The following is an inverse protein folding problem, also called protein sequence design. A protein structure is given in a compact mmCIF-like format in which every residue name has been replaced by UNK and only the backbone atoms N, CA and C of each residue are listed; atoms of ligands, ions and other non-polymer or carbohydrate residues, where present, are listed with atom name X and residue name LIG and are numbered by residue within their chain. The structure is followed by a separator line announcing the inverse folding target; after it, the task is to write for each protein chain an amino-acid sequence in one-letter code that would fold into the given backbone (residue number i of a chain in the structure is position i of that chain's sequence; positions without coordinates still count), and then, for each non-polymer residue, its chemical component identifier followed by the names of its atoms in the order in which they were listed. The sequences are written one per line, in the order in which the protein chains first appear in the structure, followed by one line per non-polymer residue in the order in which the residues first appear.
data_IF_382683397202
#
_entry.id   IF_382683397202
#
_cell.length_a   1.000
_cell.length_b   1.000
_cell.length_c   1.000
_cell.angle_alpha   90.00
_cell.angle_beta   90.00
_cell.angle_gamma   90.00
#
_symmetry.space_group_name_H-M   'P 1'
#
loop_
_entity.id
_entity.type
_entity.pdbx_description
1 polymer ?
#
# COMPACT_ATOMS: atom_id res chain seq x y z
N UNK A 1 -5.59 -31.97 0.87
CA UNK A 1 -5.95 -31.12 2.26
C UNK A 1 -5.28 -31.65 3.02
N UNK A 2 -5.01 -31.10 4.07
CA UNK A 2 -4.34 -30.75 5.75
C UNK A 2 -5.23 -32.07 6.32
N UNK A 3 -5.24 -32.70 6.85
CA UNK A 3 -5.94 -33.63 7.89
C UNK A 3 -5.42 -33.33 9.62
N UNK A 4 -6.31 -33.26 10.51
CA UNK A 4 -6.48 -32.96 11.60
C UNK A 4 -5.00 -32.92 12.60
N UNK A 5 -3.73 -34.16 12.42
CA UNK A 5 -3.10 -34.47 13.03
C UNK A 5 -1.58 -33.90 11.70
N UNK A 6 -1.71 -33.74 10.78
CA UNK A 6 -0.91 -32.24 9.61
C UNK A 6 -1.07 -31.42 10.30
N UNK A 7 -2.41 -30.46 10.80
CA UNK A 7 -2.97 -29.26 11.39
C UNK A 7 -2.13 -29.04 12.57
N UNK A 8 -2.00 -30.36 13.32
CA UNK A 8 -1.02 -30.22 14.53
C UNK A 8 0.40 -30.44 14.89
N UNK A 9 0.91 -31.19 14.46
CA UNK A 9 2.04 -31.75 14.08
C UNK A 9 2.76 -31.08 12.21
N UNK A 10 2.14 -30.53 11.88
CA UNK A 10 3.04 -30.19 10.65
C UNK A 10 3.14 -31.59 9.80
N UNK A 11 3.55 -31.29 8.58
CA UNK A 11 3.95 -32.02 7.51
C UNK A 11 4.26 -31.73 6.42
N UNK A 12 5.97 -31.28 6.51
CA UNK A 12 6.59 -30.42 5.19
C UNK A 12 7.35 -31.21 4.56
N UNK A 13 7.32 -32.46 4.98
CA UNK A 13 7.65 -33.44 3.77
C UNK A 13 6.24 -33.58 2.66
N UNK A 14 5.44 -33.76 2.69
CA UNK A 14 4.31 -33.54 2.32
C UNK A 14 4.03 -32.00 1.22
N UNK A 15 4.35 -30.97 2.25
CA UNK A 15 3.95 -29.68 1.60
C UNK A 15 5.81 -29.57 0.61
N UNK A 16 6.59 -30.09 0.58
CA UNK A 16 7.55 -30.20 -0.49
C UNK A 16 7.20 -31.06 -1.96
N UNK A 17 6.46 -31.74 -1.49
CA UNK A 17 5.98 -32.89 -2.71
C UNK A 17 5.14 -32.39 -2.84
N UNK A 18 3.98 -31.12 -2.39
CA UNK A 18 3.10 -31.37 -2.87
C UNK A 18 3.37 -29.72 -3.92
N UNK A 19 4.42 -29.05 -3.44
CA UNK A 19 4.97 -28.19 -4.20
C UNK A 19 6.02 -28.45 -5.41
N UNK A 20 6.22 -29.61 -5.06
CA UNK A 20 7.13 -29.92 -6.83
C UNK A 20 6.38 -30.37 -7.42
N UNK A 21 5.26 -31.50 -7.00
CA UNK A 21 4.44 -31.31 -8.12
C UNK A 21 3.71 -30.15 -8.96
N UNK A 22 2.96 -29.57 -8.21
CA UNK A 22 2.96 -28.17 -9.18
C UNK A 22 3.56 -27.21 -9.93
N UNK A 23 4.85 -27.50 -9.86
CA UNK A 23 5.89 -26.60 -10.25
C UNK A 23 6.45 -27.41 -11.21
N UNK A 24 6.31 -28.75 -11.56
CA UNK A 24 6.59 -29.68 -12.91
C UNK A 24 5.16 -29.08 -13.49
N UNK A 25 3.79 -29.18 -13.02
CA UNK A 25 2.38 -28.67 -14.31
C UNK A 25 2.85 -26.79 -14.39
N UNK A 26 3.07 -26.68 -13.92
CA UNK A 26 2.60 -24.72 -13.77
C UNK A 26 4.33 -24.03 -14.11
N UNK A 27 5.11 -24.45 -14.07
CA UNK A 27 6.81 -24.20 -14.74
C UNK A 27 6.68 -22.90 -14.04
N UNK A 28 6.51 -22.86 -12.95
CA UNK A 28 7.00 -21.03 -11.94
C UNK A 28 8.04 -20.63 -12.57
N UNK A 29 8.37 -19.76 -12.63
CA UNK A 29 9.39 -18.70 -12.76
C UNK A 29 10.62 -18.46 -11.27
N UNK A 30 9.48 -18.34 -10.13
CA UNK A 30 10.01 -18.36 -9.17
C UNK A 30 8.97 -19.06 -8.07
N UNK A 31 9.62 -19.38 -6.88
CA UNK A 31 8.08 -19.93 -5.52
C UNK A 31 8.23 -19.07 -4.81
N UNK A 32 7.01 -18.87 -4.00
CA UNK A 32 7.39 -17.73 -2.77
C UNK A 32 6.31 -18.68 -1.48
N UNK A 33 6.89 -19.03 -0.99
CA UNK A 33 6.70 -19.51 0.67
C UNK A 33 5.29 -18.69 1.75
N UNK A 34 4.51 -18.28 1.30
CA UNK A 34 3.45 -17.66 2.74
C UNK A 34 3.37 -17.95 3.88
N UNK A 35 3.41 -17.59 4.93
CA UNK A 35 2.78 -18.38 6.00
C UNK A 35 1.61 -17.61 6.66
N UNK A 36 0.59 -18.75 7.17
CA UNK A 36 -0.51 -18.78 7.57
C UNK A 36 -0.39 -18.89 8.99
N UNK A 37 -1.70 -18.64 10.34
CA UNK A 37 -1.28 -18.93 11.38
C UNK A 37 -1.18 -20.15 11.86
N UNK A 38 -1.52 -21.55 11.03
CA UNK A 38 -1.75 -22.86 11.28
C UNK A 38 -0.11 -23.20 11.37
N UNK A 39 0.87 -23.22 10.20
CA UNK A 39 1.96 -23.39 10.33
C UNK A 39 2.93 -22.84 11.10
N UNK A 40 2.31 -21.22 11.62
CA UNK A 40 3.74 -20.56 12.05
C UNK A 40 3.41 -20.98 13.90
N UNK A 41 1.77 -21.58 14.43
CA UNK A 41 1.81 -22.18 15.36
C UNK A 41 2.63 -23.67 15.72
N UNK A 42 2.72 -24.26 14.58
CA UNK A 42 3.41 -25.69 14.48
C UNK A 42 5.05 -25.57 14.03
N UNK A 43 5.39 -24.21 13.94
CA UNK A 43 6.99 -23.65 14.03
C UNK A 43 7.54 -24.42 12.33
N UNK A 44 6.16 -24.36 11.41
CA UNK A 44 7.06 -24.73 10.61
C UNK A 44 8.06 -23.73 9.69
N UNK A 45 9.33 -24.25 9.21
CA UNK A 45 10.29 -23.58 8.93
C UNK A 45 10.61 -23.46 7.21
N UNK A 46 9.59 -21.79 6.82
CA UNK A 46 9.28 -21.87 5.54
C UNK A 46 10.73 -21.32 4.46
N UNK A 47 12.14 -21.02 5.52
CA UNK A 47 13.28 -20.89 4.92
C UNK A 47 13.71 -21.68 4.67
N UNK A 48 13.66 -22.82 5.84
CA UNK A 48 14.83 -24.80 5.45
C UNK A 48 14.02 -25.34 4.06
N UNK A 49 12.69 -24.79 4.24
CA UNK A 49 11.65 -25.79 3.10
C UNK A 49 12.13 -25.10 1.48
N UNK A 50 11.87 -23.30 1.61
CA UNK A 50 12.36 -22.86 0.57
C UNK A 50 13.41 -22.93 -0.47
N UNK A 51 14.20 -23.16 0.94
CA UNK A 51 16.23 -24.17 0.41
C UNK A 51 16.02 -25.19 -0.30
N UNK A 52 15.44 -26.11 0.27
CA UNK A 52 15.00 -27.65 -0.76
C UNK A 52 14.80 -27.47 -1.62
N UNK A 53 13.71 -26.92 -1.88
CA UNK A 53 13.06 -26.29 -2.75
C UNK A 53 13.72 -25.95 -4.19
N UNK A 54 14.52 -25.06 -3.83
CA UNK A 54 15.40 -24.11 -4.58
C UNK A 54 16.36 -25.42 -5.24
N UNK A 55 16.87 -25.92 -4.12
CA UNK A 55 18.27 -26.96 -4.67
C UNK A 55 17.46 -27.94 -5.79
N UNK A 56 16.08 -28.42 -5.32
CA UNK A 56 15.86 -30.16 -6.07
C UNK A 56 15.02 -29.30 -7.43
N UNK A 57 14.71 -28.20 -7.61
CA UNK A 57 13.93 -28.08 -8.53
C UNK A 57 14.81 -27.08 -9.40
N UNK A 58 15.63 -26.24 -9.29
CA UNK A 58 16.67 -25.33 -10.16
C UNK A 58 15.83 -24.14 -9.95
N UNK A 59 14.72 -23.92 -9.39
CA UNK A 59 14.15 -22.59 -9.54
C UNK A 59 13.82 -21.70 -8.10
N UNK A 60 14.36 -20.76 -8.64
CA UNK A 60 14.44 -19.57 -7.30
C UNK A 60 13.42 -19.53 -6.23
N UNK A 61 13.69 -20.05 -4.72
CA UNK A 61 12.74 -20.55 -3.96
C UNK A 61 13.03 -19.43 -3.24
N UNK A 62 11.80 -18.78 -2.32
CA UNK A 62 12.08 -17.71 -1.25
C UNK A 62 10.76 -17.78 -0.12
N UNK A 63 11.33 -17.48 1.44
CA UNK A 63 9.95 -17.35 1.96
C UNK A 63 9.52 -16.22 2.28
N UNK A 64 8.27 -15.83 2.31
CA UNK A 64 7.37 -14.37 2.94
C UNK A 64 7.52 -14.65 4.56
N UNK A 65 7.89 -13.60 4.84
CA UNK A 65 7.97 -13.78 6.55
C UNK A 65 6.57 -13.62 6.87
N UNK A 66 5.70 -13.71 7.06
CA UNK A 66 3.84 -13.67 7.47
C UNK A 66 3.48 -14.90 8.30
N UNK A 67 2.48 -14.75 9.05
CA UNK A 67 1.96 -15.66 10.09
C UNK A 67 0.26 -15.08 10.18
N UNK A 68 -0.35 -14.47 9.23
CA UNK A 68 -1.75 -14.20 9.24
C UNK A 68 -2.25 -13.54 10.16
N UNK A 69 -1.38 -12.78 11.24
CA UNK A 69 -1.73 -12.22 12.24
C UNK A 69 -1.72 -10.62 11.93
N UNK A 70 -1.50 -10.43 11.17
CA UNK A 70 -0.90 -9.22 10.76
C UNK A 70 -2.33 -8.23 9.64
N UNK A 71 -2.41 -7.00 9.75
CA UNK A 71 -2.73 -6.52 7.98
C UNK A 71 -2.39 -6.80 7.05
N UNK A 72 -3.48 -6.05 6.01
CA UNK A 72 -2.65 -6.78 4.54
C UNK A 72 -1.41 -5.81 3.85
N UNK A 73 -1.00 -4.51 4.57
CA UNK A 73 -0.06 -3.62 4.53
C UNK A 73 1.48 -4.46 4.94
N UNK A 74 1.43 -4.89 5.93
CA UNK A 74 2.35 -5.90 6.00
C UNK A 74 3.22 -7.21 5.57
N UNK A 75 2.04 -8.02 5.03
CA UNK A 75 1.74 -9.24 4.28
C UNK A 75 2.39 -8.73 2.94
N UNK A 76 2.10 -7.72 1.77
CA UNK A 76 2.39 -7.20 0.69
C UNK A 76 3.10 -6.52 0.98
N UNK A 77 3.71 -6.00 2.03
CA UNK A 77 5.14 -5.22 2.23
C UNK A 77 5.99 -5.86 2.21
N UNK A 78 5.95 -7.35 2.93
CA UNK A 78 7.02 -8.14 3.45
C UNK A 78 7.12 -8.98 1.78
N UNK A 79 6.07 -9.58 0.91
CA UNK A 79 6.08 -10.17 -0.73
C UNK A 79 6.73 -8.78 -1.34
N UNK A 80 6.59 -8.04 -1.50
CA UNK A 80 7.36 -7.08 -2.37
C UNK A 80 8.84 -6.84 -1.97
N UNK A 81 9.11 -6.59 -0.40
CA UNK A 81 10.61 -6.39 0.03
C UNK A 81 10.95 -7.23 -0.32
N UNK A 82 10.84 -9.04 -0.13
CA UNK A 82 11.30 -10.13 -1.01
C UNK A 82 12.07 -10.27 -2.42
N UNK A 83 10.38 -9.76 -3.36
CA UNK A 83 10.95 -9.45 -4.47
C UNK A 83 12.21 -8.45 -4.28
N UNK A 84 11.97 -6.94 -3.69
CA UNK A 84 13.16 -6.32 -4.18
C UNK A 84 14.52 -6.52 -3.75
N UNK A 85 14.74 -7.69 -2.77
CA UNK A 85 16.29 -7.89 -2.21
C UNK A 85 16.90 -9.20 -3.47
N UNK A 86 15.78 -9.13 -4.43
CA UNK A 86 16.31 -10.45 -5.51
C UNK A 86 16.20 -9.48 -6.89
N UNK A 87 16.27 -8.13 -6.88
CA UNK A 87 16.15 -7.88 -8.18
C UNK A 87 17.78 -7.39 -8.06
N UNK A 88 18.44 -7.76 -9.77
CA UNK A 88 19.41 -7.88 -9.97
C UNK A 88 19.94 -6.45 -10.93
N UNK A 89 21.12 -5.92 -11.24
CA UNK A 89 21.20 -5.04 -12.24
C UNK A 89 22.10 -4.11 -11.45
N UNK A 90 22.76 -3.16 -12.44
CA UNK A 90 23.35 -1.70 -11.79
C UNK A 90 22.21 -0.34 -12.15
N UNK A 91 22.87 0.11 -10.90
CA UNK A 91 21.97 1.37 -11.70
C UNK A 91 22.27 2.30 -12.93
N UNK A 92 21.81 2.45 -13.79
CA UNK A 92 21.66 3.35 -14.92
C UNK A 92 19.99 3.84 -15.25
N UNK A 93 20.71 5.35 -14.50
CA UNK A 93 19.30 6.22 -14.34
C UNK A 93 19.14 6.49 -16.07
N UNK A 94 17.81 6.28 -16.25
CA UNK A 94 16.98 6.92 -17.34
C UNK A 94 16.40 8.22 -16.55
N UNK A 95 16.57 9.16 -17.36
CA UNK A 95 15.83 10.39 -16.72
C UNK A 95 14.84 10.47 -17.03
N UNK A 96 13.65 11.00 -16.08
CA UNK A 96 12.38 11.45 -15.74
C UNK A 96 11.75 10.21 -15.78
N UNK A 97 12.42 9.34 -15.05
CA UNK A 97 11.30 7.97 -15.01
C UNK A 97 11.53 7.07 -13.29
N UNK A 98 10.42 6.38 -13.60
CA UNK A 98 9.79 6.21 -12.01
C UNK A 98 8.96 4.28 -12.29
N UNK A 99 9.48 3.94 -10.91
CA UNK A 99 8.50 2.71 -10.16
C UNK A 99 7.02 2.98 -9.49
N UNK A 100 6.23 2.56 -9.80
CA UNK A 100 5.27 2.62 -9.02
C UNK A 100 5.05 1.63 -7.95
N UNK A 101 5.19 1.76 -6.86
CA UNK A 101 5.26 0.73 -5.29
C UNK A 101 4.43 0.69 -4.74
N UNK A 102 3.90 -0.30 -4.95
CA UNK A 102 2.98 -0.74 -4.16
C UNK A 102 1.08 -0.68 -4.74
N UNK A 103 1.60 -0.97 -5.90
CA UNK A 103 0.30 -1.32 -6.78
C UNK A 103 -0.05 -2.63 -6.72
N UNK A 104 -1.33 -2.74 -6.09
CA UNK A 104 -1.90 -3.98 -5.80
C UNK A 104 -3.77 -3.50 -5.90
N UNK A 105 -4.13 -5.47 -6.30
CA UNK A 105 -5.09 -5.11 -6.50
C UNK A 105 -6.26 -4.73 -4.76
N UNK A 106 -5.52 -4.91 -3.96
CA UNK A 106 -5.61 -4.62 -2.56
C UNK A 106 -7.05 -2.64 -2.29
N UNK A 107 -5.67 -2.35 -2.83
CA UNK A 107 -5.57 -0.61 -2.89
C UNK A 107 -6.54 0.17 -3.91
N UNK A 108 -6.09 -0.56 -5.54
CA UNK A 108 -6.06 -0.01 -6.63
C UNK A 108 -7.31 -1.00 -7.42
N UNK A 109 -7.72 -2.34 -6.98
CA UNK A 109 -8.61 -2.89 -7.78
C UNK A 109 -8.37 -3.57 -9.37
N UNK A 110 -9.46 -3.28 -9.83
CA UNK A 110 -9.12 -3.76 -11.23
C UNK A 110 -8.23 -2.68 -12.02
N UNK A 111 -7.51 -3.73 -13.05
CA UNK A 111 -6.21 -2.62 -13.76
C UNK A 111 -6.29 -1.52 -14.11
N UNK A 112 -7.64 -1.38 -15.37
CA UNK A 112 -7.81 0.06 -15.59
C UNK A 112 -7.72 1.01 -14.43
N UNK A 113 -7.68 1.08 -13.51
CA UNK A 113 -7.75 2.25 -12.17
C UNK A 113 -5.89 2.23 -11.75
N UNK A 114 -5.38 1.28 -12.62
CA UNK A 114 -4.02 1.14 -12.37
C UNK A 114 -3.47 1.96 -14.11
N UNK A 115 -4.29 1.76 -14.67
CA UNK A 115 -3.41 2.71 -16.29
C UNK A 115 -4.03 3.93 -15.73
N UNK A 116 -4.71 4.03 -14.97
CA UNK A 116 -5.05 5.65 -14.91
C UNK A 116 -4.05 6.46 -13.82
N UNK A 117 -3.58 5.75 -12.95
CA UNK A 117 -2.60 6.00 -12.55
C UNK A 117 -1.19 6.49 -13.39
N UNK A 118 -1.11 5.56 -14.42
CA UNK A 118 0.28 5.54 -15.12
C UNK A 118 0.15 6.67 -15.86
N UNK A 119 -1.35 6.83 -16.40
CA UNK A 119 -1.89 7.57 -17.94
C UNK A 119 -1.73 9.15 -16.57
N UNK A 120 -1.80 9.45 -15.40
CA UNK A 120 -1.89 11.14 -14.84
C UNK A 120 -0.16 11.01 -14.64
N UNK A 121 1.12 10.17 -14.27
CA UNK A 121 2.16 10.03 -14.39
C UNK A 121 2.85 10.63 -15.87
N UNK A 122 2.38 9.75 -17.11
CA UNK A 122 3.06 9.73 -18.18
C UNK A 122 2.53 11.55 -18.98
N UNK A 123 1.29 11.82 -18.78
CA UNK A 123 1.14 13.40 -19.07
C UNK A 123 1.69 14.13 -18.46
N UNK A 124 2.03 13.78 -17.22
CA UNK A 124 3.23 14.89 -16.55
C UNK A 124 4.66 14.65 -17.13
N UNK A 125 4.92 14.18 -17.51
CA UNK A 125 6.06 13.94 -18.90
C UNK A 125 7.37 12.96 -18.42
N UNK A 126 6.76 11.80 -17.50
CA UNK A 126 7.68 10.56 -16.67
C UNK A 126 6.96 9.61 -17.03
N UNK A 127 8.29 8.77 -17.72
CA UNK A 127 7.89 7.08 -18.04
C UNK A 127 7.67 6.34 -16.64
N UNK A 128 6.50 5.57 -16.97
CA UNK A 128 6.53 4.76 -15.94
C UNK A 128 7.45 3.43 -16.55
N UNK A 129 8.48 2.90 -15.61
CA UNK A 129 9.25 1.46 -16.13
C UNK A 129 8.36 0.28 -15.77
N UNK A 130 8.18 -0.02 -14.48
CA UNK A 130 7.49 -0.74 -13.68
C UNK A 130 6.34 -0.33 -12.59
N UNK A 131 5.36 -1.04 -12.53
CA UNK A 131 4.57 -1.00 -11.48
C UNK A 131 4.34 -2.70 -10.56
N UNK A 132 4.96 -2.29 -9.17
CA UNK A 132 4.75 -3.41 -8.54
C UNK A 132 3.33 -3.65 -7.52
N UNK A 133 2.28 -4.39 -8.03
CA UNK A 133 2.52 -5.67 -8.40
C UNK A 133 1.48 -6.23 -9.65
N UNK A 134 1.28 -5.34 -10.53
CA UNK A 134 -0.06 -5.31 -11.36
C UNK A 134 0.48 -4.24 -12.67
N UNK A 135 0.34 -5.57 -13.65
CA UNK A 135 0.28 -5.10 -15.20
C UNK A 135 1.53 -5.74 -15.72
N UNK A 136 2.54 -6.21 -14.79
CA UNK A 136 4.32 -6.07 -15.03
C UNK A 136 4.64 -7.34 -15.13
N UNK A 137 5.43 -7.61 -15.85
CA UNK A 137 6.72 -8.92 -16.31
C UNK A 137 7.94 -8.94 -15.31
N UNK A 138 7.89 -9.90 -14.78
CA UNK A 138 9.82 -9.90 -14.12
C UNK A 138 10.68 -9.25 -14.64
N UNK A 139 10.61 -9.49 -15.87
CA UNK A 139 11.57 -8.36 -16.91
C UNK A 139 11.52 -6.88 -16.73
N UNK A 140 10.39 -6.40 -16.13
CA UNK A 140 9.95 -5.10 -16.27
C UNK A 140 10.07 -4.93 -14.25
N UNK A 141 10.25 -5.46 -13.83
CA UNK A 141 10.52 -5.38 -12.48
C UNK A 141 12.12 -5.23 -11.98
N UNK A 142 13.31 -6.06 -12.86
CA UNK A 142 14.53 -6.42 -13.47
C UNK A 142 14.83 -4.65 -13.66
N UNK A 143 14.20 -3.97 -14.15
CA UNK A 143 14.60 -2.27 -14.58
C UNK A 143 14.26 -1.76 -13.61
N UNK A 144 13.74 -2.22 -12.19
CA UNK A 144 13.84 -0.98 -10.86
C UNK A 144 15.02 -0.57 -10.65
N UNK A 145 15.62 -0.22 -11.22
CA UNK A 145 17.18 0.11 -10.73
C UNK A 145 17.71 1.24 -11.65
N UNK A 146 16.88 1.24 -13.00
CA UNK A 146 17.24 2.40 -14.28
C UNK A 146 15.90 3.39 -13.41
N UNK A 147 15.22 3.45 -12.71
CA UNK A 147 14.23 4.76 -12.32
C UNK A 147 15.35 5.67 -12.25
N UNK A 148 14.56 6.73 -12.27
CA UNK A 148 15.22 7.67 -11.06
C UNK A 148 14.69 8.44 -10.20
N UNK A 149 13.42 7.75 -9.82
CA UNK A 149 12.64 7.89 -8.77
C UNK A 149 11.83 6.58 -8.33
N UNK A 150 11.41 5.86 -7.32
CA UNK A 150 10.54 5.30 -6.60
C UNK A 150 9.32 5.93 -6.51
N UNK A 151 8.24 5.51 -6.64
CA UNK A 151 7.04 6.50 -6.20
C UNK A 151 6.15 5.20 -5.59
N UNK A 152 5.87 5.47 -3.89
CA UNK A 152 5.23 4.80 -2.96
C UNK A 152 3.73 5.13 -3.72
N UNK A 153 3.22 4.64 -4.18
CA UNK A 153 1.57 5.02 -3.92
C UNK A 153 0.38 4.69 -2.85
N UNK A 154 1.12 3.22 -2.06
CA UNK A 154 0.73 2.45 -1.11
C UNK A 154 1.86 2.63 0.04
N UNK A 155 1.42 2.12 1.17
CA UNK A 155 2.46 2.33 1.90
C UNK A 155 2.43 0.40 1.80
N UNK A 156 2.11 0.21 1.15
CA UNK A 156 2.54 -1.99 0.89
C UNK A 156 3.73 -1.30 0.19
N UNK A 157 4.10 -0.51 -0.42
CA UNK A 157 5.28 -0.31 -1.59
C UNK A 157 6.51 0.20 -0.69
N UNK A 158 6.13 0.62 0.59
CA UNK A 158 7.40 1.31 1.16
C UNK A 158 8.41 0.60 1.48
N UNK A 159 8.22 -0.50 1.36
CA UNK A 159 9.46 -1.89 2.44
C UNK A 159 10.52 -2.01 1.08
N UNK A 160 9.78 -1.98 -0.24
CA UNK A 160 10.66 -2.24 -1.61
C UNK A 160 11.21 -1.55 -1.63
N UNK A 161 10.43 0.40 -1.18
CA UNK A 161 11.69 1.13 -1.76
C UNK A 161 12.50 1.83 -1.13
N UNK A 162 12.25 1.15 0.27
CA UNK A 162 13.69 1.46 1.31
C UNK A 162 14.75 0.85 1.09
N UNK A 163 14.01 -0.96 0.29
CA UNK A 163 15.04 -1.66 -0.33
C UNK A 163 16.11 -1.27 -1.23
N UNK A 164 15.31 -0.69 -2.41
CA UNK A 164 15.50 -0.56 -3.63
C UNK A 164 16.57 1.20 -3.09
N UNK A 165 16.34 1.35 -2.31
CA UNK A 165 17.27 2.93 -2.04
C UNK A 165 18.48 2.59 -1.40
N UNK A 166 18.32 1.53 -0.43
CA UNK A 166 19.95 0.90 0.32
C UNK A 166 20.47 0.07 -0.75
N UNK A 167 20.08 -1.17 -1.91
CA UNK A 167 20.41 -1.40 -3.15
C UNK A 167 21.06 -0.84 -3.73
N UNK A 168 20.78 0.10 -4.49
CA UNK A 168 20.65 0.97 -5.89
C UNK A 168 20.84 2.57 -5.78
N UNK A 169 20.24 2.84 -4.50
CA UNK A 169 20.63 4.08 -4.25
C UNK A 169 19.31 4.94 -4.97
N UNK A 170 18.02 4.38 -5.27
CA UNK A 170 17.24 5.20 -5.76
C UNK A 170 16.23 6.10 -4.69
N UNK A 171 16.60 6.95 -4.87
CA UNK A 171 15.24 7.99 -4.09
C UNK A 171 14.23 7.57 -3.99
N UNK A 172 12.70 7.81 -3.28
CA UNK A 172 11.49 7.20 -3.16
C UNK A 172 10.99 8.82 -2.69
N UNK A 173 9.42 8.48 -3.21
CA UNK A 173 8.72 9.54 -3.09
C UNK A 173 7.34 8.78 -2.53
N UNK A 174 6.57 9.71 -2.04
CA UNK A 174 5.47 8.74 -1.08
C UNK A 174 4.24 9.74 -1.52
N UNK A 175 3.11 9.21 -2.39
CA UNK A 175 1.99 9.50 -2.97
C UNK A 175 1.55 8.96 -3.57
N UNK A 176 -0.12 9.15 -3.99
CA UNK A 176 -0.81 8.94 -4.68
C UNK A 176 -0.72 9.77 -6.08
N UNK A 177 -0.81 9.38 -7.34
CA UNK A 177 -1.09 10.35 -8.42
C UNK A 177 -2.61 10.38 -8.82
N UNK A 178 -3.24 11.32 -7.76
CA UNK A 178 -4.49 11.86 -7.67
C UNK A 178 -4.81 12.62 -8.90
N UNK A 179 -5.25 13.00 -9.78
CA UNK A 179 -5.09 14.08 -10.64
C UNK A 179 -5.22 15.73 -10.51
N UNK A 180 -5.47 16.14 -9.19
CA UNK A 180 -5.83 17.36 -8.36
C UNK A 180 -4.61 17.38 -6.98
N UNK A 181 -3.89 16.55 -6.91
CA UNK A 181 -2.35 15.80 -6.29
C UNK A 181 -1.19 16.47 -7.01
N UNK A 182 -1.54 15.92 -8.11
CA UNK A 182 -0.09 15.95 -9.18
C UNK A 182 1.23 16.96 -9.27
N UNK A 183 0.20 18.07 -9.33
CA UNK A 183 1.40 19.16 -9.18
C UNK A 183 2.13 19.31 -8.00
N UNK A 184 2.32 19.18 -6.84
CA UNK A 184 2.45 18.79 -5.76
C UNK A 184 3.61 17.50 -5.82
N UNK A 185 2.97 16.55 -6.48
CA UNK A 185 3.71 15.15 -6.73
C UNK A 185 4.81 15.19 -6.90
N UNK A 186 4.55 16.34 -8.44
CA UNK A 186 5.70 15.91 -9.94
C UNK A 186 6.77 16.70 -8.94
N UNK A 187 6.51 18.39 -8.20
CA UNK A 187 7.26 18.95 -7.45
C UNK A 187 8.10 18.24 -6.26
N UNK A 188 7.98 17.47 -5.54
CA UNK A 188 8.35 16.19 -4.68
C UNK A 188 9.16 15.31 -5.93
N UNK A 189 8.77 14.61 -7.07
CA UNK A 189 9.38 14.22 -7.41
C UNK A 189 10.92 14.29 -8.03
N UNK A 190 10.70 15.72 -8.23
CA UNK A 190 12.19 16.96 -8.79
C UNK A 190 13.11 16.77 -7.98
N UNK A 191 12.37 17.18 -6.71
CA UNK A 191 13.44 17.71 -5.44
C UNK A 191 13.60 15.76 -4.79
N UNK A 192 13.10 15.42 -5.28
CA UNK A 192 13.30 13.84 -4.47
C UNK A 192 12.89 13.70 -2.89
N UNK A 193 12.01 14.87 -2.43
CA UNK A 193 11.37 14.73 -1.02
C UNK A 193 10.45 13.29 -1.02
N UNK A 194 10.96 13.15 0.17
CA UNK A 194 10.08 11.70 0.41
C UNK A 194 8.76 11.74 0.88
N UNK A 195 8.01 12.54 1.17
CA UNK A 195 6.73 12.57 1.45
C UNK A 195 5.94 13.92 1.26
N UNK A 196 5.55 14.17 -0.35
CA UNK A 196 4.75 14.74 -0.99
C UNK A 196 3.95 15.80 -0.09
N UNK A 197 2.73 15.24 0.50
CA UNK A 197 1.72 15.97 0.98
C UNK A 197 2.22 16.61 1.95
N UNK A 198 3.44 16.33 2.86
CA UNK A 198 3.61 16.60 3.72
C UNK A 198 4.73 18.40 3.39
N UNK A 199 4.92 18.47 1.86
CA UNK A 199 5.89 19.59 1.80
C UNK A 199 5.09 20.70 1.78
N UNK A 200 3.73 21.11 1.69
CA UNK A 200 3.30 22.29 1.53
C UNK A 200 2.44 22.03 3.11
N UNK A 201 2.60 21.22 3.89
CA UNK A 201 2.08 21.58 5.34
C UNK A 201 0.49 21.08 5.29
N UNK A 202 0.07 19.99 5.07
CA UNK A 202 -1.56 20.05 5.54
C UNK A 202 -1.99 20.81 6.67
N UNK A 203 -2.63 21.50 6.77
CA UNK A 203 -3.19 22.45 7.60
C UNK A 203 -2.55 23.69 8.07
N UNK A 204 -1.56 24.13 6.78
CA UNK A 204 -0.60 25.11 6.85
C UNK A 204 -1.99 26.06 6.15
N UNK A 205 -2.62 26.24 5.06
CA UNK A 205 -3.52 27.29 4.59
C UNK A 205 -4.52 27.97 6.04
N UNK A 206 -4.63 27.12 7.03
CA UNK A 206 -5.68 27.86 8.17
C UNK A 206 -5.18 28.17 9.49
N UNK A 207 -4.22 29.25 8.84
CA UNK A 207 -3.33 30.03 9.92
C UNK A 207 -4.32 30.72 10.55
N UNK A 208 -5.11 30.35 11.41
CA UNK A 208 -6.14 30.78 12.56
C UNK A 208 -5.58 30.79 13.98
N UNK A 209 -5.42 30.96 15.26
CA UNK A 209 -4.88 30.83 16.38
C UNK A 209 -5.64 29.48 16.67
N UNK A 210 -5.00 28.79 17.45
CA UNK A 210 -5.22 27.08 18.00
C UNK A 210 -7.29 26.95 18.58
N UNK A 211 -7.17 28.67 19.06
CA UNK A 211 -8.78 28.33 19.48
C UNK A 211 -9.57 28.97 17.96
N UNK A 212 -9.25 28.88 17.15
CA UNK A 212 -9.94 29.57 16.33
C UNK A 212 -10.82 28.09 15.49
N UNK A 213 -9.25 27.41 15.13
CA UNK A 213 -9.56 25.79 14.65
C UNK A 213 -10.68 24.95 14.96
N UNK A 214 -11.12 25.25 16.41
CA UNK A 214 -11.87 24.17 16.61
C UNK A 214 -13.24 24.34 16.05
N UNK A 215 -13.66 25.89 15.27
CA UNK A 215 -14.93 26.38 14.76
C UNK A 215 -15.30 26.21 13.39
N UNK A 216 -14.41 25.68 12.57
CA UNK A 216 -14.19 25.36 11.38
C UNK A 216 -14.81 23.83 10.41
N UNK A 217 -15.77 23.63 9.95
CA UNK A 217 -16.38 22.48 9.69
C UNK A 217 -15.03 21.62 8.76
N UNK A 218 -15.20 20.47 9.26
CA UNK A 218 -13.90 19.43 8.84
C UNK A 218 -14.60 18.24 7.99
N UNK A 219 -14.01 17.66 7.29
CA UNK A 219 -14.50 16.14 6.45
C UNK A 219 -13.12 15.35 7.25
N UNK A 220 -13.72 13.73 7.36
CA UNK A 220 -13.26 13.01 7.62
C UNK A 220 -12.66 11.67 6.77
N UNK A 221 -11.32 11.44 6.79
CA UNK A 221 -11.31 10.46 5.54
C UNK A 221 -10.41 9.32 6.58
N UNK A 222 -11.60 8.12 6.32
CA UNK A 222 -10.84 7.01 6.82
C UNK A 222 -10.44 6.18 6.03
N UNK A 223 -9.29 5.88 6.09
CA UNK A 223 -8.09 4.29 4.87
C UNK A 223 -7.02 4.02 5.12
N UNK A 224 -6.39 3.86 4.15
CA UNK A 224 -4.97 3.24 3.75
C UNK A 224 -4.37 5.15 3.41
N UNK A 225 -3.29 5.13 4.60
CA UNK A 225 -2.24 6.01 4.38
C UNK A 225 -1.78 6.99 3.45
N UNK A 226 -1.66 6.50 2.41
CA UNK A 226 -0.94 7.42 1.44
C UNK A 226 -1.81 8.10 0.54
N UNK A 227 -3.19 7.02 0.19
CA UNK A 227 -3.81 7.32 -0.37
C UNK A 227 -4.99 8.40 -0.06
N UNK A 228 -5.31 8.54 1.40
CA UNK A 228 -6.16 9.14 2.13
C UNK A 228 -5.24 10.80 2.38
N UNK A 229 -3.76 10.58 2.02
CA UNK A 229 -3.34 11.90 3.04
C UNK A 229 -3.37 12.77 1.37
N UNK A 230 -2.88 12.31 0.27
CA UNK A 230 -2.75 12.55 -0.83
C UNK A 230 -4.09 13.59 -1.56
N UNK A 231 -5.49 12.16 -0.96
CA UNK A 231 -6.77 13.03 -1.44
C UNK A 231 -7.01 14.08 0.24
N UNK A 232 -6.56 13.95 0.94
CA UNK A 232 -6.40 15.25 1.66
C UNK A 232 -6.01 16.49 1.60
N UNK A 233 -5.04 16.26 0.75
CA UNK A 233 -3.94 17.48 -0.02
C UNK A 233 -5.12 18.01 -0.84
N UNK A 234 -5.45 17.25 -1.56
CA UNK A 234 -6.33 17.81 -2.68
C UNK A 234 -7.32 18.59 -2.08
N UNK A 235 -8.57 17.86 -1.20
CA UNK A 235 -9.44 18.34 -0.83
C UNK A 235 -8.87 20.07 0.44
N UNK A 236 -8.17 19.99 1.15
CA UNK A 236 -7.59 20.87 1.70
C UNK A 236 -7.18 22.18 0.61
N UNK A 237 -6.41 22.22 -0.51
CA UNK A 237 -6.26 23.24 -1.76
C UNK A 237 -7.13 23.32 -2.33
N UNK A 238 -8.13 22.47 -2.89
CA UNK A 238 -8.68 22.71 -3.80
C UNK A 238 -10.55 23.36 -3.54
N UNK A 239 -10.40 22.99 -1.90
CA UNK A 239 -11.83 23.39 -1.88
C UNK A 239 -11.63 24.19 -0.52
N UNK A 240 -10.64 24.33 -0.13
CA UNK A 240 -10.41 25.12 1.42
C UNK A 240 -11.17 24.05 2.84
N UNK A 241 -11.20 22.91 2.54
CA UNK A 241 -11.88 22.81 3.66
C UNK A 241 -11.02 21.59 4.51
N UNK A 242 -10.69 21.83 5.91
CA UNK A 242 -10.17 21.11 7.20
C UNK A 242 -10.56 19.45 6.91
N UNK A 243 -9.45 19.11 6.90
CA UNK A 243 -9.75 18.03 6.63
C UNK A 243 -8.96 16.74 7.68
N UNK A 244 -9.29 15.81 8.22
CA UNK A 244 -8.62 14.90 9.25
C UNK A 244 -8.65 13.45 8.72
N UNK A 245 -7.51 12.55 8.67
CA UNK A 245 -7.44 11.28 8.22
C UNK A 245 -7.16 10.07 9.47
N UNK A 246 -7.83 9.43 9.52
CA UNK A 246 -7.70 8.53 10.67
C UNK A 246 -7.42 7.22 9.71
N UNK A 247 -6.38 6.71 10.30
CA UNK A 247 -5.50 5.56 9.76
C UNK A 247 -5.89 4.38 10.66
N UNK A 248 -6.87 3.13 10.09
CA UNK A 248 -7.14 1.89 10.95
C UNK A 248 -5.52 1.10 10.72
N UNK A 249 -4.99 1.16 9.85
CA UNK A 249 -3.92 0.33 9.90
C UNK A 249 -2.57 0.19 10.94
N UNK A 250 -1.96 -0.39 10.93
CA UNK A 250 -0.80 -0.75 11.82
C UNK A 250 0.84 -0.22 11.54
N UNK A 251 0.94 -0.63 10.37
CA UNK A 251 1.83 0.16 9.43
C UNK A 251 1.73 1.08 8.42
N UNK A 252 1.90 2.45 9.98
CA UNK A 252 1.83 3.81 9.56
C UNK A 252 2.68 4.63 10.18
N UNK A 253 4.07 4.64 10.04
CA UNK A 253 5.17 5.20 11.21
C UNK A 253 5.54 6.22 9.77
N UNK A 254 5.12 7.25 10.50
CA UNK A 254 6.15 8.45 9.59
C UNK A 254 5.01 8.96 8.43
N UNK A 255 3.90 8.33 7.87
CA UNK A 255 3.07 8.74 6.84
C UNK A 255 1.94 9.27 7.30
N UNK A 256 1.57 9.61 8.19
CA UNK A 256 0.37 10.63 8.66
C UNK A 256 1.08 11.89 8.86
N UNK A 257 -0.13 13.12 8.56
CA UNK A 257 0.61 14.24 8.99
C UNK A 257 0.38 14.78 10.32
N UNK A 258 0.80 15.92 10.71
CA UNK A 258 0.48 16.28 12.01
C UNK A 258 -0.96 16.45 12.82
N UNK A 259 -1.16 16.11 13.15
CA UNK A 259 -3.22 15.66 13.83
C UNK A 259 -3.74 15.21 13.28
N UNK A 260 -3.09 14.20 12.56
CA UNK A 260 -3.76 12.89 11.91
C UNK A 260 -3.77 11.99 13.18
N UNK A 261 -4.96 10.89 12.72
CA UNK A 261 -5.07 10.34 14.13
C UNK A 261 -4.97 8.34 13.41
N UNK A 262 -4.29 7.78 14.54
CA UNK A 262 -3.87 6.74 13.99
C UNK A 262 -4.86 5.64 15.12
N UNK A 263 -5.51 4.27 14.68
CA UNK A 263 -6.72 3.47 15.44
C UNK A 263 -6.12 2.00 15.47
N UNK A 264 -6.20 1.37 16.01
CA UNK A 264 -6.46 0.05 16.38
C UNK A 264 -7.59 -0.43 16.81
N UNK A 265 -8.48 -0.84 15.79
CA UNK A 265 -9.94 -1.56 15.88
C UNK A 265 -11.12 -0.41 16.14
N UNK A 266 -12.02 -1.00 15.63
CA UNK A 266 -13.76 -0.67 15.94
C UNK A 266 -13.71 0.60 17.13
N UNK A 267 -13.64 -0.15 18.36
CA UNK A 267 -13.44 0.55 19.42
C UNK A 267 -12.70 2.52 19.66
N UNK A 268 -11.43 1.84 19.11
CA UNK A 268 -10.46 3.36 19.11
C UNK A 268 -11.22 4.13 18.08
N UNK A 269 -11.79 3.47 17.33
CA UNK A 269 -12.02 3.77 15.67
C UNK A 269 -13.05 5.34 16.08
N UNK A 270 -14.20 4.03 16.65
CA UNK A 270 -15.71 5.22 17.35
C UNK A 270 -14.93 6.36 18.12
N UNK A 271 -14.16 6.08 19.37
CA UNK A 271 -13.34 7.22 20.40
C UNK A 271 -13.06 8.33 19.41
N UNK A 272 -12.30 7.87 18.85
CA UNK A 272 -11.72 9.13 17.48
C UNK A 272 -12.59 10.02 16.84
N UNK A 273 -13.57 9.34 16.28
CA UNK A 273 -14.86 10.37 15.36
C UNK A 273 -16.01 10.68 16.51
N UNK A 274 -15.84 10.19 18.13
CA UNK A 274 -16.54 11.11 18.70
C UNK A 274 -15.75 12.35 19.43
N UNK A 275 -14.58 11.86 19.44
CA UNK A 275 -13.56 13.14 19.90
C UNK A 275 -13.75 14.55 19.02
N UNK A 276 -14.31 14.32 17.92
CA UNK A 276 -13.52 15.34 16.90
C UNK A 276 -15.02 15.97 16.78
N UNK A 277 -15.11 17.14 16.24
CA UNK A 277 -15.93 18.51 16.73
C UNK A 277 -16.28 18.83 15.15
N UNK A 278 -17.57 19.82 14.85
CA UNK A 278 -17.69 19.73 13.59
C UNK A 278 -17.43 19.47 12.48
N UNK A 279 -17.80 17.90 12.64
CA UNK A 279 -17.48 17.06 11.19
C UNK A 279 -18.52 17.27 10.37
N UNK A 280 -18.47 17.79 9.27
CA UNK A 280 -19.37 17.99 8.30
C UNK A 280 -19.90 16.33 7.12
N UNK A 281 -18.69 15.76 7.04
CA UNK A 281 -18.96 14.03 6.39
C UNK A 281 -18.01 13.43 6.66
N UNK A 282 -18.43 12.41 6.23
CA UNK A 282 -16.78 11.24 6.27
C UNK A 282 -16.76 10.47 5.26
N UNK A 283 -15.58 10.32 4.67
CA UNK A 283 -15.23 9.57 3.26
C UNK A 283 -14.54 8.11 3.94
N UNK A 284 -14.92 7.60 3.69
CA UNK A 284 -14.63 6.06 4.30
C UNK A 284 -15.03 4.74 3.26
N UNK A 285 -14.70 3.23 3.54
CA UNK A 285 -15.08 2.47 2.91
C UNK A 285 -16.60 1.81 3.61
N UNK A 286 -17.55 1.46 3.16
CA UNK A 286 -19.12 1.17 3.64
C UNK A 286 -19.20 0.34 4.85
N UNK A 287 -17.76 -0.20 4.97
CA UNK A 287 -17.67 -1.09 6.53
C UNK A 287 -17.70 -0.33 7.59
N UNK A 288 -17.16 1.01 7.70
CA UNK A 288 -16.70 1.95 8.46
C UNK A 288 -18.24 2.65 9.16
N UNK A 289 -19.22 2.73 8.44
CA UNK A 289 -21.17 3.49 8.47
C UNK A 289 -21.50 3.14 9.58
N UNK A 290 -21.55 2.09 10.40
CA UNK A 290 -21.99 1.65 11.31
C UNK A 290 -21.17 1.98 12.65
N UNK A 291 -19.99 2.54 12.64
CA UNK A 291 -19.23 3.69 13.66
C UNK A 291 -19.57 5.03 13.54
N UNK A 292 -19.97 5.20 12.70
CA UNK A 292 -19.89 7.02 12.26
C UNK A 292 -21.52 7.51 12.41
N UNK A 293 -21.45 8.55 13.34
CA UNK A 293 -22.72 9.36 13.63
C UNK A 293 -23.66 9.36 12.80
N UNK A 294 -24.85 9.50 12.83
CA UNK A 294 -26.19 9.33 12.19
C UNK A 294 -26.17 10.96 11.35
N UNK A 295 -25.99 11.68 12.08
CA UNK A 295 -26.22 12.67 12.04
C UNK A 295 -24.86 13.51 10.60
N UNK A 296 -23.90 13.03 10.50
CA UNK A 296 -23.32 13.10 9.69
C UNK A 296 -23.23 12.72 8.24
N UNK A 297 -22.77 13.33 7.20
CA UNK A 297 -22.76 12.81 5.60
C UNK A 297 -21.38 12.08 5.83
N UNK A 298 -22.10 11.05 5.14
CA UNK A 298 -21.51 9.37 4.70
C UNK A 298 -21.28 9.57 3.44
N UNK A 299 -19.71 9.66 2.78
CA UNK A 299 -19.39 9.29 1.59
C UNK A 299 -18.87 8.41 1.11
N UNK A 300 -19.26 6.84 0.32
CA UNK A 300 -18.62 5.57 0.46
C UNK A 300 -17.87 5.41 -0.64
N UNK A 301 -16.77 5.72 -0.18
CA UNK A 301 -15.30 4.99 -0.73
C UNK A 301 -14.95 3.77 -0.73
N UNK A 302 -15.29 2.44 -1.35
CA UNK A 302 -14.96 1.25 -1.21
C UNK A 302 -13.76 0.38 -1.57
N UNK A 303 -13.25 0.19 -0.41
CA UNK A 303 -11.61 -0.16 -0.96
C UNK A 303 -11.60 -2.27 -0.76
N UNK A 304 -10.97 -2.46 -1.40
CA UNK A 304 -11.12 -4.37 -1.16
C UNK A 304 -10.50 -5.04 0.12
N UNK A 305 -9.31 -4.32 0.21
CA UNK A 305 -8.71 -4.18 1.80
C UNK A 305 -9.30 -4.36 2.85
N UNK A 306 -10.71 -3.73 2.97
CA UNK A 306 -11.44 -3.50 4.32
C UNK A 306 -13.06 -4.32 3.92
N UNK A 307 -13.81 -3.97 2.88
CA UNK A 307 -14.69 -4.24 2.64
C UNK A 307 -15.15 -5.33 1.30
N UNK A 308 -13.32 -5.59 0.52
CA UNK A 308 -14.52 -6.10 -0.42
C UNK A 308 -15.01 -5.96 -1.51
N UNK A 309 -15.51 -6.57 -2.24
CA UNK A 309 -17.09 -6.07 -3.51
C UNK A 309 -18.46 -6.22 -2.64
N UNK A 310 -18.26 -6.30 -1.25
CA UNK A 310 -19.27 -6.70 -0.78
C UNK A 310 -20.38 -5.87 -0.63
N UNK A 311 -20.38 -3.95 -0.54
CA UNK A 311 -20.94 -3.40 -0.76
C UNK A 311 -21.43 -2.67 -2.45
N UNK A 312 -20.04 -3.21 -3.45
CA UNK A 312 -20.29 -2.11 -4.19
C UNK A 312 -19.35 -3.25 -5.78
N UNK A 313 -20.56 -3.59 -6.26
CA UNK A 313 -19.66 -4.14 -7.73
C UNK A 313 -18.96 -3.19 -8.96
N UNK A 314 -18.71 -2.02 -8.56
CA UNK A 314 -17.85 -0.91 -9.55
C UNK A 314 -17.63 -0.13 -8.27
N UNK A 315 -15.82 -0.18 -8.52
CA UNK A 315 -15.48 0.76 -6.97
C UNK A 315 -14.98 1.98 -7.96
N UNK A 316 -14.66 3.35 -7.69
CA UNK A 316 -14.11 4.31 -7.87
C UNK A 316 -12.95 4.78 -8.61
N UNK A 317 -12.76 5.21 -9.72
CA UNK A 317 -11.02 5.39 -10.17
C UNK A 317 -10.94 6.22 -9.57
N UNK A 318 -9.65 5.99 -8.28
CA UNK A 318 -9.31 6.89 -7.66
C UNK A 318 -8.23 8.20 -8.29
N UNK A 319 -7.40 7.86 -9.15
CA UNK A 319 -6.77 8.98 -10.18
C UNK A 319 -7.68 9.90 -11.15
N UNK A 320 -8.90 9.77 -11.27
CA UNK A 320 -10.01 10.63 -11.90
C UNK A 320 -10.16 11.98 -10.88
#
# INVERSE_FOLDING_TARGET
GLTEIDAVMGNDEKLIRDIEIAAEELKPKFIALAGSPIPYMNGTDFEAIAKILEQDLGIPAFSVPTNGMHDYVYGVGRALAEIAKRIEGKREVTPKSVNLLGVTPLDFGPQEHVDALIQNVEQAGWKVLSTWAMGDTLEDLGRAPEAEVNLVVSSTGLRAAEILQERFGTPYVTGTPIRGFMKTLLNAMEEKKQIAYLEKGRHIGLTGNESEKSSENQIILIGEPVIMESLAAVIETEYQISVRVICPLREKKGLLADGDIAVCGEEELEQALQSLKNVKGVVADPLYRPVCPENVAFYELPHIAFSGRIYKKKLPVLAE
#
